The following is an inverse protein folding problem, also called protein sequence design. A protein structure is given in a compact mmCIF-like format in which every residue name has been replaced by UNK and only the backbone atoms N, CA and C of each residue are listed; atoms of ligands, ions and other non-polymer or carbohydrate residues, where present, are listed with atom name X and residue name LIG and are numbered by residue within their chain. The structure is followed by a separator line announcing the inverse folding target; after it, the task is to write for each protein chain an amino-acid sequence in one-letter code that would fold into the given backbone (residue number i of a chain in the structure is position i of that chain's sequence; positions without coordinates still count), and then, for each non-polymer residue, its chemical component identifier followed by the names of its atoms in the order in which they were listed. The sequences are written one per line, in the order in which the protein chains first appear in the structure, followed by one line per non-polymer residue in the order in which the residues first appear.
data_IF_418092296272
#
_entry.id   IF_418092296272
#
_cell.length_a   1.000
_cell.length_b   1.000
_cell.length_c   1.000
_cell.angle_alpha   90.00
_cell.angle_beta   90.00
_cell.angle_gamma   90.00
#
_symmetry.space_group_name_H-M   'P 1'
#
loop_
_entity.id
_entity.type
_entity.pdbx_description
1 polymer ?
#
# COMPACT_ATOMS: atom_id res chain seq x y z
N UNK A 1 10.08 18.81 0.88
CA UNK A 1 10.02 18.08 1.35
C UNK A 1 9.89 18.04 1.63
N UNK A 2 9.89 18.26 1.40
CA UNK A 2 9.01 17.70 2.08
C UNK A 2 8.50 17.25 2.12
N UNK A 3 8.04 16.94 1.66
CA UNK A 3 8.29 16.40 1.85
C UNK A 3 7.41 15.49 1.20
N UNK A 4 7.79 14.61 0.67
CA UNK A 4 7.19 14.20 0.44
C UNK A 4 6.16 13.35 0.76
N UNK A 5 6.36 14.13 0.96
CA UNK A 5 5.75 13.54 1.52
C UNK A 5 6.05 14.18 2.20
N UNK A 6 5.84 14.60 2.24
CA UNK A 6 5.16 15.23 3.15
C UNK A 6 4.65 14.80 3.38
N UNK A 7 4.53 14.38 2.82
CA UNK A 7 3.38 14.06 3.46
C UNK A 7 3.19 13.10 3.52
N UNK A 8 3.45 13.01 2.95
CA UNK A 8 3.21 11.52 3.77
C UNK A 8 2.47 11.86 4.49
N UNK A 9 1.18 11.85 4.95
CA UNK A 9 0.35 12.02 6.28
C UNK A 9 0.37 13.33 6.94
N UNK A 10 0.71 14.41 6.08
CA UNK A 10 1.50 15.54 6.43
C UNK A 10 2.46 15.45 6.93
N UNK A 11 2.98 14.38 7.25
CA UNK A 11 4.48 14.30 7.97
C UNK A 11 5.36 13.05 7.40
N UNK A 12 5.95 13.30 6.09
CA UNK A 12 6.59 12.06 5.48
C UNK A 12 7.95 11.39 6.83
N UNK A 13 8.16 12.33 7.63
CA UNK A 13 9.33 11.92 8.73
C UNK A 13 8.65 11.12 10.04
N UNK A 14 7.51 11.21 10.26
CA UNK A 14 7.06 10.04 11.19
C UNK A 14 6.70 9.26 10.36
N UNK A 15 5.91 9.20 9.21
CA UNK A 15 5.86 7.58 8.87
C UNK A 15 6.66 6.79 8.54
N UNK A 16 8.01 7.16 8.19
CA UNK A 16 9.05 6.76 8.25
C UNK A 16 9.44 6.16 9.08
N UNK A 17 9.58 6.80 10.44
CA UNK A 17 9.94 6.62 11.77
C UNK A 17 9.02 5.36 12.28
N UNK A 18 7.62 5.59 12.07
CA UNK A 18 6.94 4.27 12.04
C UNK A 18 7.06 2.97 11.41
N UNK A 19 7.23 3.17 10.46
CA UNK A 19 8.07 1.81 9.82
C UNK A 19 8.94 1.34 10.17
N UNK A 20 10.42 2.39 10.53
CA UNK A 20 11.32 2.33 10.95
C UNK A 20 10.87 1.48 12.33
N UNK A 21 10.00 1.58 13.25
CA UNK A 21 9.90 0.67 15.16
C UNK A 21 9.46 -0.32 14.16
N UNK A 22 8.16 -0.41 13.71
CA UNK A 22 7.82 -2.02 13.32
C UNK A 22 9.15 -2.49 12.59
N UNK A 23 9.44 -2.46 11.49
CA UNK A 23 10.62 -3.00 11.54
C UNK A 23 11.93 -3.51 12.27
N UNK A 24 12.05 -2.71 13.25
CA UNK A 24 13.17 -3.19 14.05
C UNK A 24 12.37 -4.34 14.98
N UNK A 25 11.00 -4.01 15.35
CA UNK A 25 10.26 -5.13 16.23
C UNK A 25 9.71 -6.18 15.43
N UNK A 26 10.07 -6.58 14.02
CA UNK A 26 9.87 -7.69 13.17
C UNK A 26 10.83 -7.52 12.68
N UNK A 27 12.01 -7.33 12.37
CA UNK A 27 13.48 -7.59 11.69
C UNK A 27 13.63 -8.99 10.81
N UNK A 28 13.32 -10.15 12.45
CA UNK A 28 13.22 -11.33 11.54
C UNK A 28 12.18 -12.21 10.81
N UNK A 29 11.49 -11.10 10.51
CA UNK A 29 10.30 -11.76 9.95
C UNK A 29 9.28 -11.03 8.67
N UNK A 30 9.92 -11.49 7.61
CA UNK A 30 9.55 -10.20 6.37
C UNK A 30 7.63 -10.25 6.25
N UNK A 31 7.47 -11.70 6.73
CA UNK A 31 6.05 -11.34 6.30
C UNK A 31 5.19 -10.83 7.15
N UNK A 32 5.66 -10.86 8.68
CA UNK A 32 4.99 -9.72 9.72
C UNK A 32 4.70 -8.46 9.15
N UNK A 33 6.13 -7.85 8.75
CA UNK A 33 6.17 -6.74 7.59
C UNK A 33 5.21 -6.23 6.53
N UNK A 34 5.32 -7.62 5.52
CA UNK A 34 4.37 -7.58 4.19
C UNK A 34 3.39 -7.31 4.91
N UNK A 35 2.51 -7.58 5.96
CA UNK A 35 1.11 -8.31 6.53
C UNK A 35 1.09 -6.75 6.97
N UNK A 36 1.51 -5.80 7.76
CA UNK A 36 1.03 -4.66 8.35
C UNK A 36 0.89 -3.57 7.12
N UNK A 37 1.86 -3.60 5.97
CA UNK A 37 2.52 -2.79 4.51
C UNK A 37 0.35 -3.59 4.25
N UNK A 38 0.48 -4.69 3.96
CA UNK A 38 -1.23 -5.19 3.48
C UNK A 38 -2.32 -4.58 3.43
N UNK A 39 -1.72 -4.27 5.36
CA UNK A 39 -3.36 -3.81 6.41
C UNK A 39 -3.38 -2.36 6.01
N UNK A 40 -2.39 -1.69 5.82
CA UNK A 40 -2.49 -0.07 5.95
C UNK A 40 -2.81 0.21 4.61
N UNK A 41 -2.23 -0.55 3.61
CA UNK A 41 -2.93 0.02 2.18
C UNK A 41 -4.52 -0.75 1.84
N UNK A 42 -4.77 -1.93 2.49
CA UNK A 42 -6.29 -1.88 2.39
C UNK A 42 -7.00 -1.25 2.82
N UNK A 43 -6.49 -0.76 4.13
CA UNK A 43 -7.27 -0.10 5.13
C UNK A 43 -7.20 1.66 4.37
N UNK A 44 -6.43 2.42 3.78
CA UNK A 44 -6.28 3.10 3.03
C UNK A 44 -7.23 3.31 2.24
N UNK A 45 -7.30 2.33 1.34
CA UNK A 45 -7.75 2.25 0.01
C UNK A 45 -8.98 2.27 0.12
N UNK A 46 -9.86 1.70 1.02
CA UNK A 46 -11.43 1.41 1.43
C UNK A 46 -11.46 2.75 2.41
N UNK A 47 -10.69 3.79 2.88
CA UNK A 47 -11.13 4.91 3.23
C UNK A 47 -11.45 6.08 2.34
N UNK A 48 -10.26 5.94 1.12
CA UNK A 48 -10.19 6.93 -0.08
C UNK A 48 -11.53 6.44 -0.57
N UNK A 49 -11.95 5.31 -0.86
CA UNK A 49 -13.35 5.14 -1.58
C UNK A 49 -14.65 5.82 -0.85
N UNK A 50 -14.71 5.64 0.63
CA UNK A 50 -15.62 6.24 0.98
C UNK A 50 -15.20 7.76 0.82
N UNK A 51 -14.11 8.62 0.90
CA UNK A 51 -13.88 9.94 0.88
C UNK A 51 -14.29 10.46 -0.51
N UNK A 52 -14.00 9.43 -1.34
CA UNK A 52 -14.16 9.98 -3.05
C UNK A 52 -15.54 9.99 -2.89
N UNK A 53 -16.71 8.88 -2.34
CA UNK A 53 -18.13 8.79 -2.48
C UNK A 53 -18.53 9.81 -1.86
N UNK A 54 -18.13 11.00 -0.81
CA UNK A 54 -18.90 11.27 0.15
C UNK A 54 -18.81 13.01 -0.27
N UNK A 55 -17.16 12.88 -1.30
CA UNK A 55 -16.48 14.29 -1.36
C UNK A 55 -15.96 14.91 -0.11
N UNK A 56 -15.21 14.28 -0.07
CA UNK A 56 -13.94 14.30 0.96
C UNK A 56 -13.08 14.49 0.26
N UNK A 57 -12.39 15.41 -0.31
CA UNK A 57 -11.33 15.29 -1.21
C UNK A 57 -10.15 15.27 -0.31
N UNK A 58 -9.73 16.18 0.80
CA UNK A 58 -8.81 16.16 1.37
C UNK A 58 -8.37 14.83 2.25
N UNK A 59 -9.13 14.20 2.60
CA UNK A 59 -9.15 12.76 3.31
C UNK A 59 -8.79 12.02 2.19
N UNK A 60 -9.28 11.87 0.95
CA UNK A 60 -9.31 11.05 -0.47
C UNK A 60 -7.95 11.46 -0.36
N UNK A 61 -7.62 12.25 -0.84
CA UNK A 61 -6.09 12.77 -1.23
C UNK A 61 -5.11 12.25 -0.21
N UNK A 62 -5.29 12.59 1.12
CA UNK A 62 -4.33 11.72 1.96
C UNK A 62 -3.86 10.52 1.85
N UNK A 63 -5.45 9.57 1.85
CA UNK A 63 -5.62 8.36 1.83
C UNK A 63 -5.02 7.36 0.56
N UNK A 64 -4.96 8.09 -0.80
CA UNK A 64 -4.52 8.11 -1.86
C UNK A 64 -3.10 8.01 -1.52
N UNK A 65 -2.44 9.13 -1.13
CA UNK A 65 -0.97 9.05 -0.66
C UNK A 65 -0.23 8.34 -0.16
N UNK A 66 -1.20 7.28 1.35
CA UNK A 66 -0.94 6.42 1.65
C UNK A 66 -0.90 5.14 1.13
N UNK A 67 -1.55 5.15 0.47
CA UNK A 67 -1.58 3.49 -0.57
C UNK A 67 -0.72 3.59 -1.49
N UNK A 68 -0.66 4.95 -2.04
CA UNK A 68 0.73 4.45 -3.22
C UNK A 68 2.20 4.47 -2.60
N UNK A 69 2.16 5.36 -1.21
CA UNK A 69 3.40 4.72 -0.40
C UNK A 69 3.91 3.39 0.31
N UNK A 70 2.49 2.68 0.31
CA UNK A 70 2.62 1.67 0.97
C UNK A 70 2.91 0.73 -0.65
N UNK A 71 1.88 0.62 -1.62
CA UNK A 71 2.45 0.07 -2.51
C UNK A 71 4.13 -0.03 -3.18
N UNK A 72 4.56 1.32 -3.05
CA UNK A 72 6.14 1.74 -3.34
C UNK A 72 6.83 1.01 -2.60
N UNK A 73 6.65 0.89 -1.20
CA UNK A 73 7.22 0.37 -0.18
C UNK A 73 7.45 -1.90 -0.37
N UNK A 74 6.16 -1.82 -0.92
CA UNK A 74 6.17 -3.42 -0.88
C UNK A 74 6.64 -3.72 -2.26
N UNK A 75 6.54 -3.13 -3.06
CA UNK A 75 7.72 -3.29 -4.96
C UNK A 75 9.02 -3.19 -3.99
N UNK A 76 9.26 -2.05 -3.24
CA UNK A 76 10.87 -1.68 -3.09
C UNK A 76 11.32 -2.99 -2.29
N UNK A 77 10.40 -3.70 -1.34
CA UNK A 77 11.16 -4.74 -0.45
C UNK A 77 10.97 -6.57 -1.27
N UNK A 78 11.24 -6.11 -2.52
CA UNK A 78 10.89 -7.85 -3.24
C UNK A 78 12.00 -7.97 -3.60
N UNK A 79 12.84 -9.16 -3.36
CA UNK A 79 14.05 -9.77 -3.25
C UNK A 79 14.15 -10.41 -5.29
N UNK A 80 14.35 -9.84 -5.74
CA UNK A 80 14.33 -10.51 -7.12
C UNK A 80 15.17 -11.83 -7.44
N UNK A 81 16.49 -11.58 -6.53
CA UNK A 81 17.65 -12.76 -6.59
C UNK A 81 16.96 -14.27 -6.16
N UNK A 82 16.25 -14.15 -5.46
CA UNK A 82 15.29 -15.14 -4.53
C UNK A 82 14.11 -15.48 -5.22
N UNK A 83 13.55 -14.31 -5.70
CA UNK A 83 12.13 -14.89 -6.27
C UNK A 83 12.16 -14.75 -7.30
N UNK A 84 12.69 -13.99 -8.19
CA UNK A 84 12.93 -14.31 -9.86
C UNK A 84 11.46 -14.08 -10.36
N UNK A 85 10.75 -14.78 -10.67
CA UNK A 85 9.85 -14.79 -11.79
C UNK A 85 8.38 -14.02 -10.81
N UNK A 86 8.46 -14.99 -9.72
CA UNK A 86 7.10 -14.32 -8.94
C UNK A 86 7.74 -12.76 -8.42
N UNK A 87 8.78 -12.68 -7.79
CA UNK A 87 9.46 -11.17 -8.29
C UNK A 87 9.01 -10.21 -8.67
N UNK A 88 9.45 -10.36 -9.82
CA UNK A 88 8.73 -9.55 -11.40
C UNK A 88 7.22 -9.49 -11.62
N UNK A 89 6.39 -10.50 -11.41
CA UNK A 89 4.99 -10.54 -11.30
C UNK A 89 4.79 -9.66 -10.43
N UNK A 90 4.91 -9.64 -9.04
CA UNK A 90 4.43 -8.36 -7.54
C UNK A 90 4.88 -7.70 -8.39
N UNK A 91 5.99 -7.00 -8.53
CA UNK A 91 6.64 -5.64 -8.81
C UNK A 91 5.56 -4.71 -10.26
N UNK A 92 5.38 -5.82 -11.36
CA UNK A 92 4.41 -5.89 -12.17
C UNK A 92 2.68 -5.10 -11.57
N UNK A 93 2.22 -6.10 -10.60
CA UNK A 93 1.35 -6.13 -10.00
C UNK A 93 0.88 -4.44 -9.09
N UNK A 94 1.85 -4.52 -8.29
CA UNK A 94 2.56 -3.29 -7.24
C UNK A 94 2.55 -2.02 -8.23
N UNK A 95 2.66 -2.16 -9.41
CA UNK A 95 3.24 -1.12 -10.13
C UNK A 95 1.60 -0.86 -10.95
N UNK A 96 0.99 -1.64 -11.01
CA UNK A 96 -0.19 -1.21 -12.02
C UNK A 96 -1.20 -1.02 -10.63
N UNK A 97 -1.05 -1.11 -9.81
CA UNK A 97 -2.42 -0.76 -8.53
C UNK A 97 -2.03 0.33 -8.72
N UNK A 98 -0.56 0.85 -8.19
CA UNK A 98 0.03 2.51 -7.89
C UNK A 98 -0.88 3.45 -9.23
N UNK A 99 -0.73 2.62 -10.10
CA UNK A 99 -1.75 3.06 -11.73
C UNK A 99 -2.88 3.51 -11.33
N UNK A 100 -3.44 2.39 -10.86
CA UNK A 100 -4.94 2.49 -11.18
C UNK A 100 -5.22 3.10 -10.17
N UNK A 101 -4.53 3.30 -8.94
CA UNK A 101 -5.16 3.96 -8.04
C UNK A 101 -4.52 5.91 -8.02
N UNK A 102 -3.36 5.97 -8.87
CA UNK A 102 -3.77 7.11 -9.10
C UNK A 102 -4.51 8.07 -10.16
N UNK A 103 -5.14 6.80 -11.33
CA UNK A 103 -5.82 7.48 -12.19
C UNK A 103 -7.52 7.52 -11.10
N UNK A 104 -7.54 6.77 -9.94
CA UNK A 104 -8.91 6.53 -9.81
C UNK A 104 -8.92 8.19 -8.53
N UNK A 105 -8.04 8.67 -8.49
CA UNK A 105 -7.88 9.40 -7.63
C UNK A 105 -8.21 10.88 -7.67
N UNK A 106 -8.28 11.27 -9.52
CA UNK A 106 -9.22 11.70 -10.46
C UNK A 106 -10.45 12.41 -10.46
N UNK A 107 -10.83 11.11 -9.73
CA UNK A 107 -12.56 11.27 -10.17
C UNK A 107 -13.36 10.70 -8.69
N UNK A 108 -14.38 10.52 -8.58
CA UNK A 108 -15.44 10.62 -7.27
C UNK A 108 -15.58 8.80 -7.26
N UNK A 109 -15.57 8.17 -7.59
CA UNK A 109 -15.94 6.93 -8.37
C UNK A 109 -15.37 5.85 -7.10
N UNK A 110 -16.06 5.00 -6.00
CA UNK A 110 -15.38 4.69 -5.19
C UNK A 110 -14.85 3.12 -5.92
N UNK A 111 -15.58 2.51 -6.73
CA UNK A 111 -14.90 1.57 -7.32
C UNK A 111 -13.65 1.21 -7.68
N UNK A 112 -12.96 1.99 -8.37
CA UNK A 112 -11.82 1.65 -8.40
C UNK A 112 -10.59 1.86 -7.19
N UNK A 113 -10.76 2.22 -6.44
CA UNK A 113 -9.96 2.00 -4.65
C UNK A 113 -10.67 0.97 -4.07
N UNK A 114 -11.89 0.39 -4.42
CA UNK A 114 -12.42 -0.98 -3.21
C UNK A 114 -11.98 -2.37 -4.64
N UNK A 115 -11.32 -1.60 -5.46
CA UNK A 115 -11.33 -3.07 -6.74
C UNK A 115 -9.61 -2.85 -6.43
N UNK A 116 -8.95 -1.87 -5.99
CA UNK A 116 -7.60 -1.95 -5.41
C UNK A 116 -7.00 -2.94 -4.80
N UNK A 117 -8.29 -2.40 -3.75
CA UNK A 117 -8.33 -3.21 -2.56
C UNK A 117 -8.64 -4.00 -2.16
N UNK A 118 -9.45 -4.85 -3.29
CA UNK A 118 -9.86 -6.37 -3.24
C UNK A 118 -8.59 -7.15 -3.50
N UNK A 119 -8.21 -6.85 -4.46
CA UNK A 119 -6.92 -7.06 -5.29
C UNK A 119 -5.53 -7.29 -4.50
N UNK A 120 -5.46 -6.59 -3.39
CA UNK A 120 -4.28 -6.34 -2.30
C UNK A 120 -5.05 -7.28 -1.11
N UNK A 121 -6.00 -7.42 -1.11
CA UNK A 121 -6.41 -8.47 -0.02
C UNK A 121 -6.02 -9.74 -0.68
N UNK A 122 -6.17 -10.21 -2.25
CA UNK A 122 -6.06 -11.72 -2.66
C UNK A 122 -4.42 -11.78 -2.42
N UNK A 123 -3.92 -11.11 -2.75
CA UNK A 123 -2.08 -11.45 -2.50
C UNK A 123 -2.12 -11.42 -0.77
N UNK A 124 -2.77 -10.66 0.49
CA UNK A 124 -2.43 -11.00 1.50
C UNK A 124 -2.83 -12.06 1.94
N UNK A 125 -3.97 -12.35 1.41
CA UNK A 125 -4.90 -13.75 1.66
C UNK A 125 -3.68 -15.06 0.84
N UNK A 126 -3.30 -15.00 -0.08
CA UNK A 126 -1.90 -16.01 -0.60
C UNK A 126 -0.70 -15.88 0.36
N UNK A 127 -0.29 -14.50 0.64
CA UNK A 127 0.58 -15.02 1.51
C UNK A 127 0.39 -15.54 2.86
N UNK A 128 -0.62 -15.43 3.33
CA UNK A 128 -1.09 -16.25 5.01
C UNK A 128 -1.36 -17.01 4.37
N UNK A 129 -2.02 -17.95 3.60
CA UNK A 129 -1.98 -19.13 3.49
C UNK A 129 -0.65 -20.07 3.33
N UNK A 130 0.12 -19.26 2.57
CA UNK A 130 1.82 -19.89 2.43
C UNK A 130 2.02 -19.97 3.99
N UNK A 131 2.32 -19.07 4.34
CA UNK A 131 2.70 -18.91 5.78
C UNK A 131 2.70 -19.90 6.58
N UNK A 132 1.10 -20.25 6.50
CA UNK A 132 0.21 -21.39 7.32
C UNK A 132 0.62 -22.87 7.18
N UNK A 133 1.15 -22.89 6.35
CA UNK A 133 1.66 -23.82 5.79
C UNK A 133 2.91 -24.14 5.75
#
# INVERSE_FOLDING_TARGET
MARYATSLAGDPAATYRQMELVGRTTTNDPFALANMLYDEGIAALRTAAWAAQNFKFALKSERVTRATAVLFALEAGLDFERGGDVARTLATFYHGLRQQVLQASLGTDPAPFHDAADSLQEIASAWATLRAS
#
